data_IF_819331327699
#
_entry.id   IF_819331327699
#
_cell.length_a   1.000
_cell.length_b   1.000
_cell.length_c   1.000
_cell.angle_alpha   90.00
_cell.angle_beta   90.00
_cell.angle_gamma   90.00
#
_symmetry.space_group_name_H-M   'P 1'
#
loop_
_entity.id
_entity.type
_entity.pdbx_description
1 polymer ?
#
# COMPACT_ATOMS: atom_id res chain seq x y z
N UNK A 1 23.99 -6.15 -12.92
CA UNK A 1 23.25 -5.27 -12.16
C UNK A 1 21.97 -3.99 -12.61
N UNK A 2 20.87 -3.93 -12.02
CA UNK A 2 20.11 -2.41 -12.24
C UNK A 2 20.70 -1.35 -11.70
N UNK A 3 20.50 -0.01 -12.56
CA UNK A 3 21.00 0.98 -11.65
C UNK A 3 19.44 1.19 -10.85
N UNK A 4 20.02 1.75 -9.80
CA UNK A 4 18.55 1.79 -8.82
C UNK A 4 17.79 3.14 -9.26
N UNK A 5 19.16 4.38 -9.47
CA UNK A 5 18.14 5.42 -10.40
C UNK A 5 17.18 5.44 -11.41
N UNK A 6 17.09 4.57 -11.67
CA UNK A 6 16.52 3.88 -13.15
C UNK A 6 14.77 3.45 -12.72
N UNK A 7 15.10 2.59 -12.06
CA UNK A 7 13.90 1.83 -11.06
C UNK A 7 13.33 2.86 -10.40
N UNK A 8 13.85 4.13 -9.39
CA UNK A 8 13.78 4.85 -8.53
C UNK A 8 12.97 5.67 -9.75
N UNK A 9 13.07 6.23 -11.31
CA UNK A 9 12.46 6.92 -11.71
C UNK A 9 11.14 6.36 -12.50
N UNK A 10 11.16 5.08 -12.69
CA UNK A 10 10.08 3.99 -12.81
C UNK A 10 8.52 4.34 -12.15
N UNK A 11 9.35 3.92 -10.67
CA UNK A 11 8.21 4.16 -9.57
C UNK A 11 7.91 5.60 -9.23
N UNK A 12 8.70 6.47 -9.42
CA UNK A 12 7.83 7.83 -9.43
C UNK A 12 7.38 8.17 -10.71
N UNK A 13 7.34 7.78 -11.52
CA UNK A 13 6.40 7.87 -12.74
C UNK A 13 4.99 7.16 -11.91
N UNK A 14 5.06 6.16 -11.59
CA UNK A 14 3.84 5.14 -11.62
C UNK A 14 2.93 6.02 -10.23
N UNK A 15 3.63 6.13 -9.03
CA UNK A 15 3.40 6.80 -7.81
C UNK A 15 2.49 8.11 -8.24
N UNK A 16 3.60 8.98 -8.84
CA UNK A 16 2.62 10.28 -8.98
C UNK A 16 2.18 10.56 -10.24
N UNK A 17 1.33 9.24 -10.89
CA UNK A 17 1.09 9.29 -11.95
C UNK A 17 0.89 9.44 -13.33
N UNK A 18 2.09 9.87 -13.47
CA UNK A 18 2.57 10.65 -14.93
C UNK A 18 4.12 11.22 -15.03
N UNK A 19 4.77 10.98 -16.29
CA UNK A 19 6.11 11.44 -16.38
C UNK A 19 6.16 13.10 -16.09
N UNK A 20 5.53 14.25 -16.04
CA UNK A 20 5.72 15.01 -15.61
C UNK A 20 5.53 15.75 -14.22
N UNK A 21 4.85 14.85 -13.51
CA UNK A 21 5.00 14.98 -12.01
C UNK A 21 6.32 14.55 -11.72
N UNK A 22 6.52 13.07 -11.89
CA UNK A 22 7.50 12.52 -11.81
C UNK A 22 8.74 13.72 -11.85
N UNK A 23 8.85 14.09 -13.05
CA UNK A 23 10.29 15.12 -13.40
C UNK A 23 10.25 16.10 -12.42
N UNK A 24 9.44 16.75 -11.81
CA UNK A 24 9.25 17.75 -10.88
C UNK A 24 9.69 16.90 -9.83
N UNK A 25 8.87 16.11 -9.29
CA UNK A 25 9.62 15.48 -7.80
C UNK A 25 10.94 14.94 -7.81
N UNK A 26 11.42 14.18 -8.98
CA UNK A 26 13.30 14.00 -8.79
C UNK A 26 13.97 15.35 -9.29
N UNK A 27 13.61 16.56 -9.37
CA UNK A 27 14.16 17.72 -10.03
C UNK A 27 14.89 17.50 -11.22
N UNK A 28 14.08 16.82 -12.67
CA UNK A 28 14.71 16.24 -13.99
C UNK A 28 13.74 16.64 -14.78
N UNK A 29 13.95 16.79 -16.26
CA UNK A 29 12.92 17.40 -17.22
C UNK A 29 12.47 16.00 -17.25
N UNK A 30 11.56 15.99 -17.94
CA UNK A 30 10.51 14.67 -18.32
C UNK A 30 10.98 13.84 -19.37
N UNK A 31 11.97 14.29 -20.45
CA UNK A 31 12.47 13.67 -21.10
C UNK A 31 13.60 13.02 -20.65
N UNK A 32 14.32 13.63 -19.45
CA UNK A 32 15.49 12.55 -18.65
C UNK A 32 14.54 10.90 -17.69
N UNK A 33 13.71 11.49 -17.23
CA UNK A 33 12.91 10.41 -16.78
C UNK A 33 12.46 9.45 -17.83
N UNK A 34 11.91 9.54 -19.05
CA UNK A 34 11.34 8.70 -20.17
C UNK A 34 12.74 8.01 -20.48
N UNK A 35 13.83 8.67 -20.55
CA UNK A 35 15.07 8.21 -20.92
C UNK A 35 15.32 6.94 -19.79
N UNK A 36 15.14 7.12 -18.91
CA UNK A 36 15.44 6.76 -17.37
C UNK A 36 14.97 5.02 -17.50
N UNK A 37 13.72 5.52 -17.62
CA UNK A 37 12.51 4.60 -17.99
C UNK A 37 12.98 3.26 -19.26
N UNK A 38 12.94 4.14 -20.49
CA UNK A 38 13.37 3.10 -21.40
C UNK A 38 14.69 2.72 -21.55
N UNK A 39 15.92 3.25 -20.67
CA UNK A 39 17.01 2.55 -20.37
C UNK A 39 16.79 0.88 -19.47
N UNK A 40 15.85 1.46 -18.59
CA UNK A 40 15.18 0.21 -17.61
C UNK A 40 14.66 -1.05 -18.46
N UNK A 41 13.93 -0.34 -19.36
CA UNK A 41 13.09 -1.53 -20.23
C UNK A 41 14.40 -2.39 -21.36
N UNK A 42 15.21 -1.61 -21.25
CA UNK A 42 16.28 -2.04 -22.13
C UNK A 42 16.91 -2.89 -21.66
N UNK A 43 17.14 -2.63 -20.80
CA UNK A 43 17.92 -3.72 -19.58
C UNK A 43 17.00 -5.02 -19.19
N UNK A 44 16.00 -4.24 -18.52
CA UNK A 44 15.09 -5.91 -18.37
C UNK A 44 14.79 -6.45 -19.80
N UNK A 45 14.95 -6.30 -20.53
CA UNK A 45 14.40 -7.11 -22.19
C UNK A 45 12.88 -6.96 -22.30
N UNK A 46 12.31 -6.23 -21.57
CA UNK A 46 10.83 -5.96 -21.51
C UNK A 46 10.05 -5.08 -20.89
N UNK A 47 8.99 -4.42 -21.45
CA UNK A 47 8.17 -3.48 -21.31
C UNK A 47 7.95 -3.32 -19.77
N UNK A 48 8.17 -2.78 -18.77
CA UNK A 48 7.81 -2.51 -17.60
C UNK A 48 6.64 -1.68 -17.02
N UNK A 49 6.61 -0.70 -18.20
CA UNK A 49 5.07 0.73 -17.65
C UNK A 49 4.55 1.12 -18.78
N UNK A 50 3.28 1.04 -19.01
CA UNK A 50 2.44 1.02 -19.83
C UNK A 50 2.44 2.68 -19.77
N UNK A 51 2.40 3.05 -21.22
CA UNK A 51 2.43 4.63 -21.16
C UNK A 51 0.78 4.78 -21.19
N UNK A 52 -0.39 4.32 -20.44
CA UNK A 52 -1.20 5.01 -20.41
C UNK A 52 -1.96 6.25 -19.26
N UNK A 53 -3.13 6.95 -19.08
CA UNK A 53 -3.45 8.06 -17.94
C UNK A 53 -4.31 7.83 -17.21
N UNK A 54 -3.92 7.04 -16.07
CA UNK A 54 -2.75 7.08 -15.53
C UNK A 54 -1.30 6.31 -16.22
N UNK A 55 -0.19 6.19 -15.95
CA UNK A 55 0.62 5.22 -16.29
C UNK A 55 0.36 4.04 -15.33
N UNK A 56 0.45 2.96 -15.74
CA UNK A 56 0.20 1.02 -15.03
C UNK A 56 1.43 0.50 -15.48
N UNK A 57 1.72 -0.22 -14.07
CA UNK A 57 3.05 -1.07 -14.64
C UNK A 57 2.35 -2.42 -15.02
N UNK A 58 3.27 -3.26 -15.53
CA UNK A 58 3.13 -4.62 -16.31
C UNK A 58 3.16 -5.53 -14.81
N UNK A 59 2.96 -6.67 -15.15
CA UNK A 59 3.45 -7.63 -14.33
C UNK A 59 5.24 -7.53 -13.90
N UNK A 60 5.76 -7.57 -15.04
CA UNK A 60 7.55 -7.40 -14.74
C UNK A 60 8.12 -5.76 -13.91
N UNK A 61 6.80 -5.28 -14.46
CA UNK A 61 7.21 -3.72 -13.26
C UNK A 61 7.01 -3.51 -11.94
N UNK A 62 5.50 -4.52 -11.83
CA UNK A 62 5.63 -4.88 -10.04
C UNK A 62 6.33 -5.36 -10.11
N UNK A 63 6.97 -6.83 -10.72
CA UNK A 63 7.98 -7.82 -9.55
C UNK A 63 9.45 -6.36 -8.86
N UNK A 64 9.95 -5.25 -10.17
CA UNK A 64 10.68 -4.41 -9.94
C UNK A 64 10.48 -3.11 -9.03
N UNK A 65 8.81 -2.30 -8.37
CA UNK A 65 8.58 -1.94 -7.98
C UNK A 65 8.82 -2.66 -6.56
N UNK A 66 8.18 -3.65 -6.35
CA UNK A 66 8.23 -4.27 -5.05
C UNK A 66 9.68 -4.73 -4.23
N UNK A 67 10.78 -5.26 -5.37
CA UNK A 67 12.07 -4.88 -5.18
C UNK A 67 12.81 -3.73 -4.61
N UNK A 68 12.56 -2.52 -5.58
CA UNK A 68 12.69 -1.29 -4.94
C UNK A 68 12.06 -0.80 -3.53
N UNK A 69 10.75 -1.17 -3.15
CA UNK A 69 9.97 -0.87 -1.82
C UNK A 69 10.82 -1.09 -1.01
N UNK A 70 11.74 -2.84 -1.24
CA UNK A 70 12.39 -3.38 0.47
C UNK A 70 13.45 -2.78 0.07
N UNK A 71 14.66 -2.40 -0.59
CA UNK A 71 15.20 -1.69 -0.72
C UNK A 71 15.78 -0.43 -0.40
N UNK A 72 14.76 0.05 -0.36
CA UNK A 72 14.97 1.78 -0.34
C UNK A 72 14.05 1.44 1.57
N UNK A 73 13.87 0.76 2.15
CA UNK A 73 13.58 0.45 3.39
C UNK A 73 14.69 0.27 3.55
N UNK A 74 15.49 -0.78 3.55
CA UNK A 74 16.35 -1.29 4.35
C UNK A 74 17.58 0.10 4.03
N UNK A 75 17.92 0.91 2.87
CA UNK A 75 18.58 1.76 3.66
C UNK A 75 18.16 2.71 4.19
N UNK A 76 16.57 3.66 4.09
CA UNK A 76 16.35 4.52 5.06
C UNK A 76 16.41 3.84 6.68
N UNK A 77 16.61 2.55 6.74
CA UNK A 77 16.63 1.86 8.36
C UNK A 77 17.85 2.17 8.78
N UNK A 78 18.82 1.62 7.80
CA UNK A 78 20.51 2.70 7.59
C UNK A 78 20.39 3.65 7.98
N UNK A 79 20.15 4.31 6.99
CA UNK A 79 20.34 5.56 7.34
C UNK A 79 19.49 6.38 8.75
N UNK A 80 18.74 5.87 9.25
CA UNK A 80 18.33 5.89 10.51
C UNK A 80 19.49 5.81 11.68
N UNK A 81 20.20 4.35 11.26
CA UNK A 81 21.01 3.87 12.53
C UNK A 81 22.24 4.50 12.17
N UNK A 82 22.57 5.05 11.40
CA UNK A 82 23.84 6.01 11.21
C UNK A 82 23.18 7.47 11.26
N UNK A 83 21.68 7.83 12.47
CA UNK A 83 21.66 9.19 12.23
C UNK A 83 22.18 10.74 11.48
N UNK A 84 22.60 9.73 9.62
CA UNK A 84 22.84 10.76 9.14
C UNK A 84 21.76 11.64 8.70
N UNK A 85 21.23 12.34 9.43
CA UNK A 85 20.59 13.31 8.78
C UNK A 85 19.72 14.40 10.50
N UNK A 86 19.68 14.94 10.25
CA UNK A 86 19.27 16.04 11.84
C UNK A 86 18.08 15.91 12.11
N UNK A 87 17.16 15.37 11.07
CA UNK A 87 15.22 14.88 11.60
C UNK A 87 15.18 13.50 12.06
N UNK A 88 15.11 13.17 12.88
CA UNK A 88 14.26 11.83 13.58
C UNK A 88 12.93 11.74 12.13
N UNK A 89 12.96 11.40 11.33
CA UNK A 89 12.06 11.60 10.05
C UNK A 89 11.18 10.40 10.93
N UNK A 90 9.78 10.56 10.89
CA UNK A 90 8.88 9.74 10.99
C UNK A 90 8.76 8.35 9.99
N UNK A 91 9.05 6.70 10.49
CA UNK A 91 8.85 6.13 9.18
C UNK A 91 7.29 5.88 8.21
N UNK A 92 7.37 5.76 7.80
CA UNK A 92 6.22 5.68 7.03
C UNK A 92 5.37 3.84 6.72
N UNK A 93 4.62 3.82 7.39
CA UNK A 93 3.84 2.64 7.22
C UNK A 93 2.99 2.41 6.50
N UNK A 94 3.04 1.70 5.16
CA UNK A 94 1.33 1.56 4.16
C UNK A 94 0.87 0.38 4.73
N UNK A 95 -0.82 0.38 5.18
CA UNK A 95 -1.74 -0.46 6.10
C UNK A 95 -2.01 -0.80 5.27
N UNK A 96 -2.91 -1.66 4.84
CA UNK A 96 -4.11 -2.39 4.28
C UNK A 96 -4.97 -2.52 5.09
N UNK A 97 -6.59 -1.46 5.29
CA UNK A 97 -7.51 -2.11 6.37
C UNK A 97 -8.79 -1.55 5.54
N UNK A 98 -9.64 -2.46 5.97
CA UNK A 98 -11.38 -2.88 5.36
C UNK A 98 -11.60 -1.69 5.97
N UNK A 99 -13.22 -0.97 5.42
CA UNK A 99 -13.27 0.96 5.81
C UNK A 99 -14.39 -0.17 7.14
N UNK A 100 -14.56 -0.95 7.55
CA UNK A 100 -15.34 -1.53 8.93
C UNK A 100 -14.55 -1.23 9.86
N UNK A 101 -13.27 -2.46 9.82
CA UNK A 101 -12.38 -2.19 10.91
C UNK A 101 -11.99 -0.53 11.04
N UNK A 102 -11.66 -0.13 10.10
CA UNK A 102 -11.11 1.97 10.04
C UNK A 102 -12.24 2.06 10.77
N UNK A 103 -13.21 2.57 10.37
CA UNK A 103 -14.52 2.79 11.07
C UNK A 103 -14.91 2.73 12.64
N UNK A 104 -14.38 1.44 12.91
CA UNK A 104 -14.88 1.48 14.30
C UNK A 104 -13.58 1.03 14.99
N UNK A 105 -12.47 -0.45 15.41
CA UNK A 105 -11.83 -0.24 16.60
C UNK A 105 -10.49 0.02 16.18
N UNK A 106 -10.11 -0.09 14.76
CA UNK A 106 -8.71 0.26 14.08
C UNK A 106 -7.61 1.39 14.79
N UNK A 107 -8.59 2.45 14.55
CA UNK A 107 -7.81 3.95 14.96
C UNK A 107 -7.46 3.86 16.25
N UNK A 108 -8.55 3.87 17.23
CA UNK A 108 -8.16 3.59 18.59
C UNK A 108 -7.59 2.65 18.95
N UNK A 109 -7.38 1.28 18.64
CA UNK A 109 -5.85 0.62 18.54
C UNK A 109 -4.65 0.96 18.55
N UNK A 110 -4.87 1.75 17.46
CA UNK A 110 -3.35 2.32 16.94
C UNK A 110 -2.84 3.34 18.10
N UNK A 111 -3.69 4.10 18.14
CA UNK A 111 -3.72 4.88 19.06
C UNK A 111 -2.26 5.42 19.82
N UNK A 112 -2.30 4.31 21.08
CA UNK A 112 -1.22 4.61 21.46
C UNK A 112 -0.18 3.95 20.98
N UNK A 113 0.20 3.37 20.14
CA UNK A 113 1.47 3.06 19.15
C UNK A 113 2.04 4.26 18.72
N UNK A 114 1.46 4.92 17.84
CA UNK A 114 0.98 6.24 17.37
C UNK A 114 1.78 7.74 17.98
N UNK A 115 1.03 7.21 19.18
CA UNK A 115 2.14 8.02 20.28
C UNK A 115 3.49 8.10 20.85
N UNK A 116 3.64 6.58 20.86
CA UNK A 116 4.89 6.48 21.42
C UNK A 116 6.59 6.37 20.43
N UNK A 117 5.56 5.35 19.26
CA UNK A 117 6.51 5.29 17.64
C UNK A 117 6.44 6.51 17.14
N UNK A 118 7.41 6.55 16.51
CA UNK A 118 7.73 7.69 14.99
C UNK A 118 7.45 7.18 14.11
N UNK A 119 5.74 6.82 14.17
CA UNK A 119 5.14 6.50 12.74
C UNK A 119 4.30 7.05 12.15
N UNK A 120 4.61 7.17 11.04
CA UNK A 120 3.06 7.42 10.41
C UNK A 120 2.33 6.24 9.41
N UNK A 121 1.42 6.40 9.22
CA UNK A 121 0.13 5.01 8.51
C UNK A 121 0.01 5.32 7.23
N UNK A 122 0.16 5.80 6.01
CA UNK A 122 -0.90 5.27 4.68
C UNK A 122 -1.08 4.68 5.02
N UNK A 123 -2.62 4.92 5.43
CA UNK A 123 -3.65 3.72 4.96
C UNK A 123 -4.29 3.49 3.73
N UNK A 124 -4.10 2.79 3.22
CA UNK A 124 -4.91 1.88 2.26
C UNK A 124 -6.37 1.29 2.19
N UNK A 125 -7.21 1.61 1.55
CA UNK A 125 -8.79 1.39 2.46
C UNK A 125 -9.68 0.41 0.89
N UNK A 126 -9.55 -0.41 1.12
CA UNK A 126 -10.10 -1.57 0.51
C UNK A 126 -10.96 -2.54 1.16
N UNK A 127 -11.90 -3.88 0.38
CA UNK A 127 -12.43 -4.55 0.66
C UNK A 127 -11.34 -5.66 1.64
N UNK A 128 -11.85 -6.61 2.31
CA UNK A 128 -11.16 -7.94 3.06
C UNK A 128 -10.41 -8.74 1.70
N UNK A 129 -11.02 -8.88 0.59
CA UNK A 129 -9.93 -9.11 -0.46
C UNK A 129 -8.84 -8.78 -1.58
N UNK A 130 -9.16 -7.39 -1.38
CA UNK A 130 -8.37 -6.13 -2.10
C UNK A 130 -7.26 -5.85 -1.28
N UNK A 131 -7.22 -5.61 -0.01
CA UNK A 131 -6.19 -5.60 1.57
C UNK A 131 -5.24 -6.72 1.20
N UNK A 132 -5.43 -7.96 0.70
CA UNK A 132 -4.72 -9.17 0.79
C UNK A 132 -4.01 -9.37 -0.16
N UNK A 133 -4.62 -8.93 -1.77
CA UNK A 133 -3.90 -8.77 -2.91
C UNK A 133 -2.81 -7.55 -2.51
N UNK A 134 -2.80 -6.07 -1.93
CA UNK A 134 -1.91 -4.91 -1.68
C UNK A 134 -0.77 -5.63 -0.90
N UNK A 135 -1.06 -6.41 0.30
CA UNK A 135 0.14 -7.15 1.21
C UNK A 135 0.80 -8.13 -0.34
N UNK A 136 0.31 -8.94 -0.81
CA UNK A 136 0.79 -9.75 -2.22
C UNK A 136 1.88 -9.05 -3.13
N UNK A 137 1.26 -8.23 -3.14
CA UNK A 137 1.77 -7.02 -4.26
C UNK A 137 2.72 -6.43 -3.49
N UNK A 138 2.75 -5.98 -2.72
CA UNK A 138 3.94 -5.44 -1.64
C UNK A 138 3.59 -3.86 -1.79
N UNK A 139 2.25 -3.45 -1.86
CA UNK A 139 1.82 -1.74 -1.42
C UNK A 139 1.82 -1.98 0.10
N UNK A 140 1.49 -2.92 0.29
CA UNK A 140 1.41 -2.33 2.01
C UNK A 140 2.57 -3.37 2.76
N UNK A 141 2.91 -2.71 4.09
CA UNK A 141 3.78 -4.06 5.25
C UNK A 141 2.77 -4.99 5.64
N UNK A 142 1.24 -4.69 5.93
CA UNK A 142 0.78 -5.00 6.76
C UNK A 142 -1.14 -5.05 6.20
N UNK A 143 -1.87 -6.03 6.82
CA UNK A 143 -3.56 -5.13 6.16
C UNK A 143 -3.89 -6.50 7.71
N UNK A 144 -5.59 -6.15 7.32
CA UNK A 144 -6.16 -6.38 8.15
C UNK A 144 -7.07 -7.41 7.13
N UNK A 145 -7.07 -8.67 7.70
CA UNK A 145 -7.98 -9.53 6.42
C UNK A 145 -8.74 -10.65 7.05
N UNK A 146 -9.43 -11.27 6.46
CA UNK A 146 -10.58 -12.35 6.95
C UNK A 146 -9.54 -13.71 6.70
N UNK A 147 -8.63 -13.85 5.83
CA UNK A 147 -7.93 -14.65 5.64
C UNK A 147 -7.04 -15.48 7.14
N UNK A 148 -7.06 -16.43 7.40
CA UNK A 148 -6.44 -17.32 8.20
C UNK A 148 -5.08 -18.23 7.86
N UNK A 149 -5.02 -17.82 6.65
CA UNK A 149 -4.22 -18.49 6.51
C UNK A 149 -2.63 -17.66 5.91
N UNK A 150 -1.46 -17.66 6.87
CA UNK A 150 -0.71 -16.51 6.45
C UNK A 150 0.23 -16.81 5.10
N UNK A 151 0.63 -15.66 3.71
CA UNK A 151 1.42 -15.89 2.76
C UNK A 151 3.04 -16.38 3.12
N UNK A 152 3.64 -16.91 1.96
CA UNK A 152 4.50 -16.81 2.21
C UNK A 152 5.59 -15.66 2.61
N UNK A 153 6.62 -15.62 3.61
CA UNK A 153 7.25 -14.97 4.34
C UNK A 153 6.39 -13.52 5.10
N UNK A 154 5.38 -14.09 5.53
CA UNK A 154 4.15 -13.02 6.16
C UNK A 154 3.94 -13.81 7.30
N UNK A 155 3.74 -13.29 8.35
CA UNK A 155 2.99 -13.59 9.82
C UNK A 155 1.66 -13.27 10.07
N UNK A 156 0.58 -14.24 10.15
CA UNK A 156 -0.88 -13.80 10.45
C UNK A 156 -1.05 -13.82 11.64
N UNK A 157 -1.86 -12.97 13.02
CA UNK A 157 -2.23 -13.24 14.13
C UNK A 157 -3.80 -13.01 14.15
N UNK A 158 -4.63 -13.64 15.02
CA UNK A 158 -5.78 -13.63 15.18
C UNK A 158 -6.31 -12.65 16.06
N UNK A 159 -7.12 -11.50 15.61
CA UNK A 159 -7.18 -10.18 16.55
C UNK A 159 -8.72 -10.48 17.13
N UNK A 160 -9.31 -11.03 16.34
CA UNK A 160 -10.87 -11.40 16.96
C UNK A 160 -11.72 -11.37 16.19
N UNK A 161 -13.31 -11.27 16.27
CA UNK A 161 -14.28 -11.46 15.03
C UNK A 161 -15.13 -10.16 15.41
N UNK A 162 -15.35 -9.79 13.61
CA UNK A 162 -16.87 -8.98 14.23
C UNK A 162 -18.15 -9.46 14.41
N UNK A 163 -18.95 -8.81 14.87
CA UNK A 163 -20.26 -9.45 14.48
C UNK A 163 -20.97 -8.87 14.25
N UNK A 164 -21.25 -9.09 12.91
CA UNK A 164 -22.75 -7.71 11.99
C UNK A 164 -24.03 -8.40 12.29
N UNK A 165 -25.09 -7.40 13.13
CA UNK A 165 -26.14 -7.63 13.32
C UNK A 165 -27.02 -6.79 12.55
N UNK A 166 -28.36 -7.07 11.44
CA UNK A 166 -29.13 -6.53 10.83
C UNK A 166 -30.06 -5.84 11.40
N UNK A 167 -30.59 -4.43 11.53
CA UNK A 167 -31.59 -3.45 12.06
C UNK A 167 -32.36 -2.96 11.17
N UNK A 168 -33.80 -3.08 11.69
CA UNK A 168 -34.57 -2.37 11.13
C UNK A 168 -35.13 -1.27 11.88
N UNK A 169 -36.14 -0.53 11.66
CA UNK A 169 -37.25 0.55 12.00
C UNK A 169 -38.47 -0.60 12.38
N UNK A 170 -38.63 -0.14 14.24
CA UNK A 170 -39.95 -0.90 14.20
C UNK A 170 -41.11 -0.97 13.08
N UNK A 171 -41.91 0.35 12.61
CA UNK A 171 -42.72 0.41 11.49
C UNK A 171 -42.19 -0.68 9.99
N UNK A 172 -40.90 -0.50 9.93
CA UNK A 172 -40.33 -1.43 8.42
C UNK A 172 -40.09 -2.63 8.90
N UNK A 173 -39.99 -3.55 9.67
CA UNK A 173 -40.17 -4.80 10.72
C UNK A 173 -41.40 -5.21 10.52
N UNK A 174 -42.62 -4.47 11.45
CA UNK A 174 -43.75 -4.79 11.41
C UNK A 174 -44.40 -5.05 10.37
N UNK A 175 -44.48 -4.34 9.01
CA UNK A 175 -44.78 -4.36 7.44
C UNK A 175 -44.60 -5.28 7.06
N UNK A 176 -43.11 -5.41 7.17
CA UNK A 176 -42.22 -6.59 5.60
C UNK A 176 -42.10 -7.70 6.50
N UNK A 177 -42.12 -7.69 7.83
CA UNK A 177 -41.87 -9.37 8.81
C UNK A 177 -42.54 -9.86 9.86
N UNK A 178 -43.52 -9.47 9.60
CA UNK A 178 -44.59 -9.13 10.91
C UNK A 178 -44.49 -11.03 11.84
N UNK A 179 -44.01 -12.10 10.83
CA UNK A 179 -43.55 -13.11 11.44
C UNK A 179 -42.60 -13.34 11.93
N UNK A 180 -41.53 -12.19 11.87
CA UNK A 180 -40.09 -11.93 12.10
C UNK A 180 -39.10 -12.59 11.06
N UNK A 181 -37.83 -12.64 11.24
CA UNK A 181 -37.02 -12.66 10.21
C UNK A 181 -36.65 -14.05 10.62
N UNK A 182 -37.15 -14.94 9.87
CA UNK A 182 -36.31 -16.88 9.43
C UNK A 182 -35.56 -16.75 8.40
N UNK A 183 -34.38 -16.73 8.71
CA UNK A 183 -33.41 -17.53 7.75
C UNK A 183 -33.61 -19.21 6.96
#
# INVERSE_FOLDING_TARGET
MFDYKLIEAMATVYNEGGFDKAARSLHLTQSAVSQRVKLLEDQAGQILLVRSTPPEVTPAGQRLLRHYVKVKKLEDDLLDDFSIGDAKRFASLAIGVNADSLATWFPQAMGSFLENERVTLDIRTDDQEQTHRMLKDGEVVGCISSRQQPMQGCRASYLGKMDYHLFAAPAFAAKWFPDGFNL
#
